data_IF_857396363107
#
_entry.id   IF_857396363107
#
_cell.length_a   1.000
_cell.length_b   1.000
_cell.length_c   1.000
_cell.angle_alpha   90.00
_cell.angle_beta   90.00
_cell.angle_gamma   90.00
#
_symmetry.space_group_name_H-M   'P 1'
#
loop_
_entity.id
_entity.type
_entity.pdbx_description
1 polymer ?
#
# COMPACT_ATOMS: atom_id res chain seq x y z
N UNK A 1 23.60 3.19 -16.45
CA UNK A 1 22.69 3.63 -16.06
C UNK A 1 21.19 2.64 -15.92
N UNK A 2 20.98 2.71 -14.73
CA UNK A 2 20.05 1.34 -14.14
C UNK A 2 18.66 2.18 -14.56
N UNK A 3 18.21 0.90 -14.96
CA UNK A 3 17.02 0.75 -15.81
C UNK A 3 15.74 1.09 -14.33
N UNK A 4 15.49 2.34 -13.83
CA UNK A 4 14.35 2.41 -13.49
C UNK A 4 13.08 1.54 -14.03
N UNK A 5 12.92 0.34 -13.40
CA UNK A 5 12.45 -1.07 -13.68
C UNK A 5 10.74 -0.11 -12.84
N UNK A 6 9.89 0.06 -14.13
CA UNK A 6 8.60 -0.11 -13.38
C UNK A 6 8.10 -0.98 -12.18
N UNK A 7 7.10 -0.89 -11.18
CA UNK A 7 7.15 -1.15 -10.26
C UNK A 7 5.80 -2.51 -10.78
N UNK A 8 5.66 -3.31 -10.33
CA UNK A 8 4.23 -4.77 -10.36
C UNK A 8 3.29 -3.91 -10.32
N UNK A 9 2.38 -3.94 -11.28
CA UNK A 9 0.63 -3.73 -11.25
C UNK A 9 0.09 -3.67 -9.50
N UNK A 10 0.74 -5.19 -8.56
CA UNK A 10 0.16 -4.88 -7.21
C UNK A 10 0.87 -3.59 -6.60
N UNK A 11 2.25 -3.17 -6.65
CA UNK A 11 2.59 -2.21 -6.21
C UNK A 11 2.11 -1.41 -6.35
N UNK A 12 1.45 -1.14 -7.86
CA UNK A 12 0.73 0.59 -8.08
C UNK A 12 -0.28 0.78 -7.50
N UNK A 13 -0.99 -0.37 -7.13
CA UNK A 13 -2.30 -0.59 -6.35
C UNK A 13 -1.94 -0.10 -4.99
N UNK A 14 -1.09 -0.86 -4.76
CA UNK A 14 -0.72 -0.17 -2.88
C UNK A 14 -0.43 1.06 -2.60
N UNK A 15 0.37 1.72 -3.95
CA UNK A 15 1.19 3.29 -4.01
C UNK A 15 -0.18 3.74 -3.78
N UNK A 16 -0.73 3.83 -4.59
CA UNK A 16 -2.31 4.45 -4.86
C UNK A 16 -3.19 4.15 -3.71
N UNK A 17 -3.84 3.34 -3.02
CA UNK A 17 -4.33 3.12 -2.19
C UNK A 17 -3.30 4.02 -0.81
N UNK A 18 -2.45 3.87 -0.83
CA UNK A 18 -1.57 4.90 0.35
C UNK A 18 -1.29 6.25 0.20
N UNK A 19 -1.60 7.07 -1.36
CA UNK A 19 -1.43 7.46 -1.98
C UNK A 19 -3.02 8.56 -1.51
N UNK A 20 -3.75 8.27 -1.54
CA UNK A 20 -5.69 8.88 -0.69
C UNK A 20 -5.39 9.56 -0.34
N UNK A 21 -4.55 8.97 1.06
CA UNK A 21 -4.34 10.02 2.35
C UNK A 21 -3.30 9.40 2.74
N UNK A 22 -2.52 10.59 2.42
CA UNK A 22 -0.36 9.93 2.81
C UNK A 22 -0.07 10.52 4.11
N UNK A 23 -1.08 10.75 4.56
CA UNK A 23 -0.53 11.42 6.11
C UNK A 23 -1.35 10.45 7.24
N UNK A 24 -2.16 9.46 6.52
CA UNK A 24 -2.68 8.53 7.91
C UNK A 24 -1.67 7.26 7.75
N UNK A 25 -1.86 6.32 8.91
CA UNK A 25 -1.20 5.68 8.89
C UNK A 25 -2.32 4.75 9.21
N UNK A 26 -1.77 3.65 7.92
CA UNK A 26 -2.95 2.36 7.64
C UNK A 26 -2.25 1.20 8.34
N UNK A 27 -3.63 0.33 8.74
CA UNK A 27 -3.54 -1.19 8.86
C UNK A 27 -3.22 -1.92 7.95
N UNK A 28 -1.72 -2.92 7.69
CA UNK A 28 -1.84 -3.40 6.67
C UNK A 28 -2.45 -4.38 6.18
N UNK A 29 -2.90 -5.42 7.37
CA UNK A 29 -4.17 -5.99 6.96
C UNK A 29 -5.41 -5.77 6.18
N UNK A 30 -5.79 -4.19 6.71
CA UNK A 30 -6.86 -3.87 6.38
C UNK A 30 -6.52 -2.83 4.33
N UNK A 31 -5.30 -2.66 4.56
CA UNK A 31 -4.62 -2.39 3.29
C UNK A 31 -4.63 -3.61 2.04
N UNK A 32 -4.64 -4.64 2.49
CA UNK A 32 -4.97 -5.71 1.74
C UNK A 32 -6.16 -6.11 1.56
N UNK A 33 -6.88 -5.77 2.01
CA UNK A 33 -8.36 -6.15 1.72
C UNK A 33 -8.85 -4.97 0.99
N UNK A 34 -8.49 -3.93 1.10
CA UNK A 34 -8.84 -2.71 0.27
C UNK A 34 -7.97 -2.78 -1.16
N UNK A 35 -7.27 -3.65 -1.17
CA UNK A 35 -6.46 -3.67 -3.15
C UNK A 35 -6.68 -4.97 -3.18
N UNK A 36 -7.57 -5.81 -2.39
CA UNK A 36 -7.89 -7.26 -2.96
C UNK A 36 -6.45 -8.37 -3.15
N UNK A 37 -5.06 -7.65 -2.25
CA UNK A 37 -4.01 -8.51 -2.36
C UNK A 37 -4.02 -9.32 -0.88
N UNK A 38 -3.55 -11.10 -1.20
CA UNK A 38 -2.99 -11.68 0.07
C UNK A 38 -1.61 -11.08 0.68
N UNK A 39 -1.84 -11.32 1.94
CA UNK A 39 -0.82 -11.23 2.91
C UNK A 39 0.58 -11.38 2.49
N UNK A 40 0.40 -12.49 1.54
CA UNK A 40 1.76 -13.28 1.09
C UNK A 40 2.37 -12.31 -0.15
N UNK A 41 1.41 -11.73 -0.57
CA UNK A 41 1.81 -10.51 -1.44
C UNK A 41 2.13 -9.48 -1.32
N UNK A 42 1.40 -8.85 -0.39
CA UNK A 42 1.14 -7.23 0.44
C UNK A 42 2.37 -7.17 0.98
N UNK A 43 3.14 -7.85 2.03
CA UNK A 43 3.78 -7.86 3.36
C UNK A 43 5.06 -7.82 2.58
N UNK A 44 5.60 -8.47 1.50
CA UNK A 44 6.95 -8.58 0.43
C UNK A 44 6.91 -7.40 -0.20
N UNK A 45 6.12 -6.46 -0.72
CA UNK A 45 5.68 -5.30 -1.14
C UNK A 45 6.10 -4.12 -0.28
N UNK A 46 5.32 -4.04 1.03
CA UNK A 46 5.24 -3.08 1.81
C UNK A 46 7.37 -3.15 2.50
N UNK A 47 8.06 -4.04 2.35
CA UNK A 47 9.23 -4.70 3.13
C UNK A 47 9.99 -3.52 1.83
N UNK A 48 9.72 -3.87 0.86
CA UNK A 48 10.48 -3.57 -0.39
C UNK A 48 10.18 -1.76 -0.30
N UNK A 49 9.30 -1.39 -0.34
CA UNK A 49 8.73 0.20 -0.08
C UNK A 49 10.00 0.48 0.70
N UNK A 50 9.65 0.23 2.10
CA UNK A 50 10.28 0.73 3.47
C UNK A 50 11.36 0.05 3.15
N UNK A 51 12.48 -0.29 2.75
CA UNK A 51 13.88 -0.47 2.45
C UNK A 51 14.32 0.49 1.19
N UNK A 52 13.11 0.91 0.96
CA UNK A 52 13.87 2.09 0.02
C UNK A 52 13.57 3.25 0.27
N UNK A 53 12.94 3.18 1.69
CA UNK A 53 12.88 4.78 2.18
C UNK A 53 11.67 5.44 1.63
N UNK A 54 10.84 4.50 0.53
CA UNK A 54 9.15 5.17 0.38
C UNK A 54 8.20 5.04 1.39
N UNK A 55 8.36 4.62 2.22
CA UNK A 55 7.46 3.92 2.67
C UNK A 55 7.57 3.47 4.85
N UNK A 56 7.21 4.54 5.73
CA UNK A 56 7.08 4.12 7.29
C UNK A 56 6.40 2.89 7.42
N UNK A 57 6.75 2.51 8.40
CA UNK A 57 6.50 1.59 9.17
C UNK A 57 6.68 1.00 10.77
N UNK A 58 5.19 1.28 11.60
CA UNK A 58 5.36 1.23 12.56
C UNK A 58 4.15 0.05 13.41
N UNK A 59 5.23 -0.14 14.54
CA UNK A 59 3.78 -0.60 15.57
C UNK A 59 2.94 0.43 15.93
N UNK A 60 1.54 -0.79 16.30
CA UNK A 60 0.44 0.75 17.06
C UNK A 60 1.08 0.99 18.39
N UNK A 61 1.05 2.21 19.31
CA UNK A 61 2.22 2.76 20.44
C UNK A 61 0.79 2.10 21.45
N UNK A 62 -0.05 2.35 21.45
CA UNK A 62 -1.54 2.02 22.18
C UNK A 62 -3.03 1.08 21.44
N UNK A 63 -2.35 -0.52 21.65
CA UNK A 63 -3.08 -1.30 21.38
C UNK A 63 -3.98 -1.33 22.54
N UNK A 64 -5.29 -1.54 22.27
CA UNK A 64 -6.54 -2.28 23.02
C UNK A 64 -6.44 -3.26 23.74
N UNK A 65 -7.03 -3.31 25.35
CA UNK A 65 -6.82 -4.42 25.76
C UNK A 65 -7.24 -5.98 25.05
N UNK A 66 -6.38 -6.70 25.24
CA UNK A 66 -6.58 -7.90 24.32
C UNK A 66 -6.94 -8.12 23.26
N UNK A 67 -5.95 -7.51 22.63
CA UNK A 67 -5.15 -7.94 21.17
C UNK A 67 -3.78 -7.39 20.91
N UNK A 68 -3.13 -7.99 19.96
CA UNK A 68 -2.30 -7.79 19.47
C UNK A 68 -1.71 -6.29 18.86
N UNK A 69 -0.58 -5.87 18.68
CA UNK A 69 -0.32 -4.39 17.85
C UNK A 69 -0.63 -4.51 16.62
N UNK A 70 -1.09 -3.03 16.32
CA UNK A 70 -1.06 -3.61 14.86
C UNK A 70 -0.17 -2.77 13.57
N UNK A 71 0.59 -3.34 12.72
CA UNK A 71 1.59 -2.70 12.11
C UNK A 71 0.94 -1.62 10.52
N UNK A 72 1.03 -0.53 10.96
CA UNK A 72 0.60 0.46 10.43
C UNK A 72 1.90 1.13 9.60
N UNK A 73 1.41 1.29 8.40
CA UNK A 73 2.06 1.60 7.25
C UNK A 73 1.75 3.49 6.71
N UNK A 74 2.41 4.04 6.15
CA UNK A 74 2.57 5.44 5.72
C UNK A 74 3.76 5.85 4.62
N UNK A 75 3.30 6.55 3.73
CA UNK A 75 4.02 6.79 2.47
C UNK A 75 4.86 7.67 3.21
N UNK A 76 6.55 8.07 3.23
CA UNK A 76 7.11 9.05 3.01
C UNK A 76 6.68 10.22 2.14
N UNK A 77 7.23 11.63 1.88
CA UNK A 77 7.57 12.47 1.11
C UNK A 77 8.18 11.75 -0.16
N UNK A 78 8.69 10.97 -0.23
CA UNK A 78 9.14 10.34 -1.25
C UNK A 78 8.92 9.69 -2.13
N UNK A 79 8.07 8.92 -1.14
CA UNK A 79 7.03 8.13 -1.74
C UNK A 79 6.00 8.43 -2.17
N UNK A 80 5.72 10.14 -1.15
CA UNK A 80 4.16 10.48 -2.40
C UNK A 80 4.55 10.71 -3.86
N UNK A 81 5.72 11.36 -3.52
CA UNK A 81 6.12 11.78 -5.03
C UNK A 81 6.49 10.77 -6.14
N UNK A 82 6.74 9.66 -5.74
CA UNK A 82 6.63 8.25 -6.45
C UNK A 82 5.81 7.93 -6.98
N UNK A 83 4.42 7.93 -5.94
CA UNK A 83 3.52 7.14 -5.96
C UNK A 83 2.89 8.06 -7.01
N UNK A 84 2.34 9.24 -6.79
CA UNK A 84 2.46 10.12 -7.89
C UNK A 84 2.89 9.73 -9.27
N UNK A 85 4.32 9.88 -9.65
CA UNK A 85 5.01 9.37 -11.23
C UNK A 85 4.66 8.60 -11.55
N UNK A 86 4.16 7.37 -10.62
CA UNK A 86 3.97 5.36 -11.00
C UNK A 86 2.56 5.56 -11.35
N UNK A 87 1.37 6.80 -11.03
CA UNK A 87 0.10 6.43 -11.27
C UNK A 87 -0.46 7.19 -12.27
N UNK A 88 -0.08 8.71 -12.85
CA UNK A 88 -0.13 9.22 -13.47
C UNK A 88 -0.09 8.88 -14.87
N UNK A 89 0.95 7.96 -15.15
CA UNK A 89 0.75 6.89 -16.34
C UNK A 89 -0.15 6.28 -17.07
N UNK A 90 -0.91 6.55 -17.62
CA UNK A 90 -2.27 5.73 -18.50
C UNK A 90 -1.53 4.17 -18.37
N UNK A 91 -1.76 3.25 -17.23
CA UNK A 91 -2.11 1.98 -17.25
C UNK A 91 -3.33 1.45 -18.28
N UNK A 92 -3.28 1.91 -19.51
CA UNK A 92 -4.05 0.69 -20.31
C UNK A 92 -4.33 -0.65 -20.26
N UNK A 93 -5.12 -0.95 -18.60
CA UNK A 93 -5.68 -1.78 -17.77
C UNK A 93 -6.48 -1.69 -16.82
N UNK A 94 -7.80 -1.24 -16.84
CA UNK A 94 -8.30 -0.98 -16.18
C UNK A 94 -9.42 -2.39 -15.70
N UNK A 95 -9.05 -3.36 -15.61
CA UNK A 95 -9.51 -4.64 -14.80
C UNK A 95 -9.58 -4.49 -13.53
N UNK A 96 -10.17 -3.74 -12.53
CA UNK A 96 -10.47 -4.46 -11.10
C UNK A 96 -12.13 -4.02 -11.40
N UNK A 97 -13.08 -5.39 -11.04
CA UNK A 97 -13.72 -5.40 -11.05
C UNK A 97 -14.08 -4.76 -9.20
N UNK A 98 -14.48 -3.94 -8.92
CA UNK A 98 -15.27 -4.15 -7.41
C UNK A 98 -16.06 -5.12 -7.38
N UNK A 99 -15.42 -5.59 -6.11
CA UNK A 99 -16.44 -6.82 -5.40
C UNK A 99 -17.51 -6.00 -5.09
N UNK A 100 -18.61 -6.25 -5.46
CA UNK A 100 -19.85 -5.84 -4.91
C UNK A 100 -20.14 -6.59 -3.57
N UNK A 101 -20.20 -5.65 -2.42
CA UNK A 101 -20.50 -6.29 -1.14
C UNK A 101 -22.07 -7.09 -1.19
N UNK A 102 -21.79 -8.45 -1.08
CA UNK A 102 -22.91 -8.99 -1.27
C UNK A 102 -23.95 -9.01 0.73
N UNK A 103 -24.93 -8.13 0.88
CA UNK A 103 -25.40 -7.97 2.32
C UNK A 103 -26.15 -9.40 1.90
N UNK A 104 -26.61 -10.30 3.35
CA UNK A 104 -26.96 -11.18 3.30
C UNK A 104 -27.83 -11.56 4.39
#
# INVERSE_FOLDING_TARGET
MVRVRRPSAQTVLVLDALSDDPATWRYGYELGQQVGLKAGSLYPILIRLRDRGLLEAIWEDQPSPGRPPRHLYRLTGEGVRWAAEVTAEPSASRTTSRPRLREA
#
